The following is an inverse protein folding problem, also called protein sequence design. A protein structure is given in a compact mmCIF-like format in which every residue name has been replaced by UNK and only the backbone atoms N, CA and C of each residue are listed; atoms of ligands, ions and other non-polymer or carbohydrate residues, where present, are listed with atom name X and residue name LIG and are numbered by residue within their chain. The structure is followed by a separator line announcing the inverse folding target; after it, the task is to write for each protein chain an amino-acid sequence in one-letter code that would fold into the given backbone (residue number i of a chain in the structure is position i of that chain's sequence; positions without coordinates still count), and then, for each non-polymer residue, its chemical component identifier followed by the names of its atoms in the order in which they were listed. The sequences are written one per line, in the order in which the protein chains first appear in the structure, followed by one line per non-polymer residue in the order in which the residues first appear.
data_IF_573711916770
#
_entry.id   IF_573711916770
#
_cell.length_a   1.000
_cell.length_b   1.000
_cell.length_c   1.000
_cell.angle_alpha   90.00
_cell.angle_beta   90.00
_cell.angle_gamma   90.00
#
_symmetry.space_group_name_H-M   'P 1'
#
loop_
_entity.id
_entity.type
_entity.pdbx_description
1 polymer ?
#
# COMPACT_ATOMS: atom_id res chain seq x y z
N UNK A 1 19.13 -3.23 23.44
CA UNK A 1 17.65 -4.12 23.37
C UNK A 1 17.24 -4.47 22.32
N UNK A 2 18.15 -5.39 21.20
CA UNK A 2 16.87 -5.61 20.38
C UNK A 2 15.60 -5.65 19.91
N UNK A 3 15.00 -6.24 21.17
CA UNK A 3 13.50 -6.40 21.10
C UNK A 3 12.66 -5.05 21.23
N UNK A 4 13.37 -3.89 21.36
CA UNK A 4 12.58 -2.64 21.29
C UNK A 4 12.52 -2.21 19.67
N UNK A 5 13.46 -2.42 19.03
CA UNK A 5 13.48 -1.59 18.11
C UNK A 5 13.05 -2.44 16.67
N UNK A 6 12.76 -4.17 17.08
CA UNK A 6 11.95 -5.00 16.03
C UNK A 6 10.27 -4.35 16.53
N UNK A 7 10.17 -4.38 17.67
CA UNK A 7 8.75 -3.43 18.31
C UNK A 7 8.46 -2.13 17.23
N UNK A 8 9.42 -1.63 17.33
CA UNK A 8 9.14 0.18 16.79
C UNK A 8 8.95 -0.10 15.11
N UNK A 9 9.94 -0.84 15.08
CA UNK A 9 9.74 -0.95 13.40
C UNK A 9 8.62 -1.71 12.73
N UNK A 10 7.91 -2.66 13.39
CA UNK A 10 6.65 -3.59 13.22
C UNK A 10 5.48 -2.40 13.19
N UNK A 11 5.23 -1.57 14.41
CA UNK A 11 4.44 -0.64 14.61
C UNK A 11 4.26 0.50 13.42
N UNK A 12 5.67 0.74 13.27
CA UNK A 12 5.57 1.91 11.86
C UNK A 12 5.28 0.89 10.60
N UNK A 13 5.52 0.25 10.37
CA UNK A 13 4.91 -0.39 9.01
C UNK A 13 3.40 -0.74 9.45
N UNK A 14 2.90 -1.24 10.40
CA UNK A 14 1.29 -1.11 10.76
C UNK A 14 0.78 -0.19 10.11
N UNK A 15 1.47 1.32 11.15
CA UNK A 15 0.65 2.34 10.88
C UNK A 15 0.85 2.88 9.62
N UNK A 16 1.99 2.96 9.24
CA UNK A 16 2.02 3.26 7.22
C UNK A 16 0.71 2.48 6.63
N UNK A 17 0.93 1.30 6.92
CA UNK A 17 -0.26 0.42 6.27
C UNK A 17 -1.46 0.74 6.12
N UNK A 18 -1.86 1.18 7.63
CA UNK A 18 -3.12 1.59 7.59
C UNK A 18 -3.55 2.87 7.37
N UNK A 19 -2.69 3.81 7.39
CA UNK A 19 -2.78 5.33 6.59
C UNK A 19 -3.03 5.24 5.34
N UNK A 20 -1.99 4.22 4.39
CA UNK A 20 -2.29 4.16 2.99
C UNK A 20 -3.41 3.68 2.26
N UNK A 21 -3.69 2.22 2.96
CA UNK A 21 -4.98 1.37 3.21
C UNK A 21 -6.18 2.65 3.32
N UNK A 22 -6.82 3.25 4.31
CA UNK A 22 -7.63 4.48 4.41
C UNK A 22 -7.62 5.54 3.22
N UNK A 23 -6.26 5.93 3.06
CA UNK A 23 -6.10 6.49 1.73
C UNK A 23 -6.56 6.25 0.36
N UNK A 24 -6.57 4.86 0.48
CA UNK A 24 -7.08 4.22 -0.86
C UNK A 24 -8.43 4.15 -0.75
N UNK A 25 -9.10 3.75 -0.02
CA UNK A 25 -10.66 3.36 0.66
C UNK A 25 -11.10 5.01 0.21
N UNK A 26 -10.76 6.15 0.65
CA UNK A 26 -11.19 7.41 0.53
C UNK A 26 -11.15 7.76 -1.48
N UNK A 27 -10.54 7.13 -2.17
CA UNK A 27 -9.82 7.37 -3.48
C UNK A 27 -10.88 6.03 -4.22
N UNK A 28 -11.06 4.76 -3.65
CA UNK A 28 -12.54 3.91 -3.86
C UNK A 28 -13.81 4.80 -3.61
N UNK A 29 -13.86 5.17 -2.51
CA UNK A 29 -15.33 6.09 -2.45
C UNK A 29 -15.65 7.10 -3.86
N UNK A 30 -15.09 7.81 -3.74
CA UNK A 30 -14.53 8.88 -4.73
C UNK A 30 -14.82 8.33 -6.15
N UNK A 31 -13.89 7.19 -6.21
CA UNK A 31 -14.24 7.11 -7.64
C UNK A 31 -15.70 6.06 -8.16
N UNK A 32 -16.43 5.51 -6.75
CA UNK A 32 -17.43 4.71 -6.57
C UNK A 32 -18.51 5.86 -6.84
N UNK A 33 -18.46 6.74 -6.30
CA UNK A 33 -19.84 8.04 -6.41
C UNK A 33 -19.42 8.74 -7.68
N UNK A 34 -18.08 9.18 -8.61
CA UNK A 34 -18.10 9.10 -9.53
C UNK A 34 -18.22 8.32 -11.04
N UNK A 35 -18.82 7.39 -10.72
CA UNK A 35 -19.41 5.85 -11.47
C UNK A 35 -17.89 5.41 -12.20
N UNK A 36 -16.77 6.00 -11.89
CA UNK A 36 -15.56 5.36 -12.84
C UNK A 36 -15.55 4.01 -12.89
N UNK A 37 -14.76 3.54 -13.90
CA UNK A 37 -14.25 2.17 -14.17
C UNK A 37 -14.01 1.41 -12.51
N UNK A 38 -13.61 0.42 -12.03
CA UNK A 38 -13.42 -0.37 -10.87
C UNK A 38 -11.94 -0.33 -11.21
N UNK A 39 -10.98 -0.43 -11.91
CA UNK A 39 -9.60 0.05 -12.00
C UNK A 39 -9.28 1.13 -11.87
N UNK A 40 -10.04 2.24 -11.65
CA UNK A 40 -9.40 3.77 -11.55
C UNK A 40 -9.05 4.08 -10.49
N UNK A 41 -9.13 3.31 -9.14
CA UNK A 41 -8.23 3.71 -7.82
C UNK A 41 -7.15 3.25 -8.11
N UNK A 42 -6.64 2.10 -8.82
CA UNK A 42 -5.30 1.61 -8.98
C UNK A 42 -4.19 2.61 -9.32
N UNK A 43 -4.85 3.44 -10.42
CA UNK A 43 -4.24 4.73 -11.30
C UNK A 43 -4.02 5.90 -10.27
N UNK A 44 -4.83 5.69 -8.99
CA UNK A 44 -4.52 6.66 -8.31
C UNK A 44 -3.09 6.63 -7.10
N UNK A 45 -2.75 7.85 -6.71
CA UNK A 45 -1.67 8.02 -5.87
C UNK A 45 -1.33 7.17 -4.96
N UNK A 46 -2.30 6.91 -3.99
CA UNK A 46 -2.21 5.60 -2.99
C UNK A 46 -2.61 4.45 -3.55
N UNK A 47 -2.93 3.95 -4.71
CA UNK A 47 -3.05 2.56 -5.91
C UNK A 47 -1.95 2.46 -5.81
N UNK A 48 -1.12 3.14 -6.60
CA UNK A 48 0.48 3.32 -7.23
C UNK A 48 1.30 2.91 -5.76
N UNK A 49 1.36 3.61 -4.79
CA UNK A 49 1.87 2.69 -3.93
C UNK A 49 1.76 1.58 -3.06
N UNK A 50 0.16 0.81 -3.44
CA UNK A 50 0.19 -0.30 -2.82
C UNK A 50 0.62 -1.02 -4.01
N UNK A 51 0.60 -0.85 -5.15
CA UNK A 51 1.26 -1.48 -6.18
C UNK A 51 2.40 -2.25 -6.71
N UNK A 52 3.31 -0.93 -6.12
CA UNK A 52 4.98 -0.88 -5.92
C UNK A 52 4.72 -1.75 -4.78
N UNK A 53 4.27 -1.50 -3.25
CA UNK A 53 4.48 -2.50 -2.10
C UNK A 53 4.62 -3.80 -2.48
N UNK A 54 3.38 -4.17 -3.17
CA UNK A 54 3.75 -5.41 -3.67
C UNK A 54 4.18 -6.46 -5.21
N UNK A 55 4.82 -5.01 -6.04
CA UNK A 55 5.70 -5.85 -7.07
C UNK A 55 6.70 -5.73 -6.57
N UNK A 56 7.60 -4.71 -5.78
CA UNK A 56 8.90 -4.76 -5.20
C UNK A 56 9.02 -6.37 -4.95
N UNK A 57 8.92 -6.94 -3.32
CA UNK A 57 9.18 -8.45 -3.44
C UNK A 57 9.38 -9.24 -4.37
N UNK A 58 8.36 -9.37 -5.06
CA UNK A 58 8.35 -10.14 -6.45
C UNK A 58 9.45 -9.75 -7.19
N UNK A 59 9.80 -8.34 -7.74
CA UNK A 59 10.99 -7.87 -8.76
C UNK A 59 12.24 -8.41 -7.79
N UNK A 60 12.29 -8.37 -6.63
CA UNK A 60 13.50 -8.38 -6.14
C UNK A 60 13.78 -10.15 -6.18
N UNK A 61 12.71 -10.97 -6.00
CA UNK A 61 12.49 -12.34 -6.08
C UNK A 61 13.63 -12.67 -7.63
N UNK A 62 12.76 -12.37 -8.52
CA UNK A 62 12.76 -12.56 -9.50
C UNK A 62 14.42 -12.20 -10.21
N UNK A 63 14.89 -10.63 -9.33
CA UNK A 63 16.52 -10.49 -10.19
C UNK A 63 17.55 -11.41 -9.36
N UNK A 64 17.28 -11.82 -8.28
CA UNK A 64 17.81 -12.99 -6.87
C UNK A 64 17.65 -14.27 -7.45
N UNK A 65 17.13 -14.71 -8.69
CA UNK A 65 16.90 -16.50 -8.59
C UNK A 65 17.98 -16.64 -10.13
#
# INVERSE_FOLDING_TARGET
MPQIEGLIKMIAVLVAAILIGNWFLAEVKKARLARKPWYQPYLSTPGILIMLALLLPILYWIINS
#
